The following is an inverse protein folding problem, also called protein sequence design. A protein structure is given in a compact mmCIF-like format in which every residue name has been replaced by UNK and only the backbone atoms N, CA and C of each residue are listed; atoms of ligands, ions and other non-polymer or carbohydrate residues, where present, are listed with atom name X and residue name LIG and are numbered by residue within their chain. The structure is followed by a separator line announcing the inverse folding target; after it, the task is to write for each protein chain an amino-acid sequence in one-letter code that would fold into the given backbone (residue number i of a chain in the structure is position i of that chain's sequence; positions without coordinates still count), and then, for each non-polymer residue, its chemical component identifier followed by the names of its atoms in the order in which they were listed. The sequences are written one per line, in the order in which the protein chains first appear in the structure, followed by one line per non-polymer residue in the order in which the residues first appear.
data_IF_214333843402
#
_entry.id   IF_214333843402
#
_cell.length_a   1.000
_cell.length_b   1.000
_cell.length_c   1.000
_cell.angle_alpha   90.00
_cell.angle_beta   90.00
_cell.angle_gamma   90.00
#
_symmetry.space_group_name_H-M   'P 1'
#
loop_
_entity.id
_entity.type
_entity.pdbx_description
1 polymer ?
#
# COMPACT_ATOMS: atom_id res chain seq x y z
N UNK A 1 -65.03 -46.54 44.58
CA UNK A 1 -64.22 -45.40 45.17
C UNK A 1 -62.94 -45.69 44.47
N UNK A 2 -62.64 -44.39 44.14
CA UNK A 2 -60.82 -44.33 43.28
C UNK A 2 -60.23 -43.08 43.60
N UNK A 3 -59.55 -43.23 44.59
CA UNK A 3 -58.63 -41.75 44.66
C UNK A 3 -57.72 -41.64 43.61
N UNK A 4 -58.08 -40.15 43.09
CA UNK A 4 -56.91 -39.28 42.08
C UNK A 4 -55.79 -38.83 42.56
N UNK A 5 -54.94 -39.24 42.31
CA UNK A 5 -53.43 -38.59 42.17
C UNK A 5 -52.97 -37.52 41.48
N UNK A 6 -52.92 -36.19 42.12
CA UNK A 6 -53.03 -35.03 42.01
C UNK A 6 -50.75 -35.13 41.52
N UNK A 7 -50.36 -34.77 40.44
CA UNK A 7 -49.03 -34.90 39.87
C UNK A 7 -48.79 -33.46 40.17
N UNK A 8 -48.20 -32.64 40.88
CA UNK A 8 -47.09 -31.24 40.94
C UNK A 8 -46.49 -31.60 39.26
N UNK A 9 -46.40 -30.54 39.19
CA UNK A 9 -45.40 -30.15 37.66
C UNK A 9 -44.73 -29.03 38.30
N UNK A 10 -43.48 -29.04 38.81
CA UNK A 10 -43.10 -27.92 38.88
C UNK A 10 -42.15 -26.77 37.74
N UNK A 11 -42.63 -26.09 36.99
CA UNK A 11 -42.13 -25.31 36.24
C UNK A 11 -40.90 -24.64 36.45
N UNK A 12 -39.50 -25.12 36.43
CA UNK A 12 -38.33 -24.35 36.67
C UNK A 12 -38.04 -22.88 35.35
N UNK A 13 -38.40 -21.95 35.63
CA UNK A 13 -38.17 -20.99 34.51
C UNK A 13 -36.42 -20.57 34.88
N UNK A 14 -35.78 -20.81 34.07
CA UNK A 14 -34.33 -20.21 33.92
C UNK A 14 -34.14 -19.21 33.44
N UNK A 15 -34.12 -17.90 34.08
CA UNK A 15 -33.85 -16.55 33.68
C UNK A 15 -32.34 -16.77 33.28
N UNK A 16 -32.46 -16.49 31.61
CA UNK A 16 -31.26 -16.28 30.95
C UNK A 16 -30.98 -15.02 31.40
N UNK A 17 -29.38 -14.76 32.09
CA UNK A 17 -28.58 -13.42 31.78
C UNK A 17 -28.27 -13.37 30.99
N UNK A 18 -28.63 -12.56 29.50
CA UNK A 18 -28.19 -11.61 28.31
C UNK A 18 -26.97 -10.82 28.46
N UNK A 19 -25.78 -10.97 28.75
CA UNK A 19 -24.59 -10.12 29.48
C UNK A 19 -24.41 -9.66 27.85
N UNK A 20 -25.19 -8.20 27.81
CA UNK A 20 -24.92 -7.38 26.67
C UNK A 20 -23.33 -6.84 26.73
N UNK A 21 -21.98 -6.97 26.02
CA UNK A 21 -21.10 -6.67 26.18
C UNK A 21 -21.18 -5.47 24.79
N UNK A 22 -20.85 -4.09 25.65
CA UNK A 22 -21.33 -3.11 25.13
C UNK A 22 -19.80 -2.93 24.27
N UNK A 23 -19.55 -3.16 23.11
CA UNK A 23 -18.31 -3.07 22.20
C UNK A 23 -18.16 -1.28 22.17
N UNK A 24 -17.37 -0.67 22.92
CA UNK A 24 -16.66 0.59 22.90
C UNK A 24 -16.21 0.44 21.67
N UNK A 25 -17.02 1.03 20.78
CA UNK A 25 -16.40 1.27 19.11
C UNK A 25 -15.53 2.75 19.93
N UNK A 26 -14.22 2.24 19.99
CA UNK A 26 -13.05 3.47 19.84
C UNK A 26 -13.74 4.99 19.06
N UNK A 27 -13.46 5.85 19.45
CA UNK A 27 -14.56 7.18 18.57
C UNK A 27 -13.17 7.55 17.67
N UNK A 28 -13.41 7.33 15.94
CA UNK A 28 -12.49 7.71 15.27
C UNK A 28 -12.09 9.10 15.98
N UNK A 29 -10.17 9.32 15.68
CA UNK A 29 -9.69 10.32 15.62
C UNK A 29 -10.78 11.41 14.93
N UNK A 30 -10.85 12.90 15.17
CA UNK A 30 -11.50 13.77 15.23
C UNK A 30 -10.89 14.66 13.90
N UNK A 31 -11.18 14.78 12.77
CA UNK A 31 -10.50 15.63 11.35
C UNK A 31 -10.37 16.87 12.36
N UNK A 32 -8.92 17.19 12.37
CA UNK A 32 -8.96 18.98 12.78
C UNK A 32 -8.59 19.59 11.72
N UNK A 33 -8.83 21.14 11.44
CA UNK A 33 -8.41 22.15 10.63
C UNK A 33 -7.16 22.24 11.08
N UNK A 34 -6.58 22.30 8.93
CA UNK A 34 -5.24 23.26 9.16
C UNK A 34 -5.51 24.73 9.37
N UNK A 35 -5.06 25.15 10.41
CA UNK A 35 -4.70 27.07 10.30
C UNK A 35 -4.88 27.46 9.33
N UNK A 36 -5.57 28.79 9.15
CA UNK A 36 -4.98 29.65 7.72
C UNK A 36 -4.21 30.68 7.26
N UNK A 37 -3.42 30.78 8.59
CA UNK A 37 -2.38 31.69 8.97
C UNK A 37 -0.82 30.74 8.85
N UNK A 38 -1.35 29.30 9.02
CA UNK A 38 -0.24 28.41 8.22
C UNK A 38 -0.17 28.39 6.72
N UNK A 39 -0.58 28.94 5.92
CA UNK A 39 -0.75 28.47 4.57
C UNK A 39 -0.12 29.81 3.75
N UNK A 40 0.55 29.28 2.75
CA UNK A 40 1.05 30.43 2.11
C UNK A 40 0.00 31.00 0.87
N UNK A 41 -0.28 31.87 1.29
CA UNK A 41 -1.76 33.15 0.47
C UNK A 41 -0.76 33.44 -0.89
N UNK A 42 -1.88 33.29 -1.84
CA UNK A 42 -1.86 33.31 -3.32
C UNK A 42 -3.16 34.06 -3.99
N UNK A 43 -2.98 35.50 -3.57
CA UNK A 43 -3.83 36.55 -3.99
C UNK A 43 -4.34 36.35 -5.32
N UNK A 44 -3.30 36.15 -6.00
CA UNK A 44 -3.43 36.09 -7.22
C UNK A 44 -4.42 35.37 -8.01
N UNK A 45 -4.11 33.50 -7.61
CA UNK A 45 -5.03 32.93 -7.78
C UNK A 45 -6.42 32.63 -7.03
N UNK A 46 -6.52 33.41 -5.68
CA UNK A 46 -7.14 33.46 -4.80
C UNK A 46 -7.65 31.91 -3.85
N UNK A 47 -5.90 31.56 -3.65
CA UNK A 47 -5.93 30.12 -3.13
C UNK A 47 -5.06 30.53 -1.60
N UNK A 48 -5.16 29.41 -1.07
CA UNK A 48 -4.42 28.98 0.44
C UNK A 48 -3.58 27.85 -0.14
N UNK A 49 -2.13 27.85 0.20
CA UNK A 49 -1.11 26.50 -0.19
C UNK A 49 -0.99 25.67 1.26
N UNK A 50 -1.05 24.93 1.49
CA UNK A 50 -0.48 23.89 2.48
C UNK A 50 0.59 22.93 2.24
N UNK A 51 1.59 22.70 2.84
CA UNK A 51 2.24 21.57 2.85
C UNK A 51 1.43 20.27 3.32
N UNK A 52 1.35 19.11 2.31
CA UNK A 52 1.04 17.54 2.91
C UNK A 52 0.88 17.21 3.78
N UNK A 53 2.54 17.63 4.85
CA UNK A 53 3.17 16.88 5.27
C UNK A 53 2.43 17.39 6.90
N UNK A 54 1.78 18.65 6.79
CA UNK A 54 0.20 19.06 7.87
C UNK A 54 -0.70 18.46 7.75
N UNK A 55 -1.03 17.22 6.62
CA UNK A 55 -2.17 16.47 6.78
C UNK A 55 -1.65 14.83 7.27
N UNK A 56 -0.21 14.43 7.48
CA UNK A 56 0.26 12.75 7.86
C UNK A 56 -0.01 12.20 6.83
N UNK A 57 2.19 12.21 6.05
CA UNK A 57 1.64 10.99 4.89
C UNK A 57 2.03 9.74 5.20
N UNK A 58 0.93 8.61 4.89
CA UNK A 58 0.82 7.80 4.86
C UNK A 58 1.69 6.77 3.83
N UNK A 59 2.19 5.74 4.47
CA UNK A 59 2.98 5.11 3.20
C UNK A 59 4.58 5.15 3.71
N UNK A 60 4.84 6.41 4.71
CA UNK A 60 6.31 6.01 5.09
C UNK A 60 6.50 5.47 6.39
N UNK A 61 7.32 4.58 6.60
CA UNK A 61 7.74 3.61 7.98
C UNK A 61 8.15 4.31 8.94
N UNK A 62 9.39 5.53 8.72
CA UNK A 62 10.22 5.87 9.36
C UNK A 62 9.84 7.34 9.12
N UNK A 63 10.22 8.01 10.53
CA UNK A 63 10.41 9.44 10.58
C UNK A 63 11.54 10.82 9.89
N UNK A 64 12.85 9.36 10.94
CA UNK A 64 13.96 9.70 10.82
C UNK A 64 14.84 9.38 9.43
N UNK A 65 14.17 10.32 8.28
CA UNK A 65 14.57 9.93 6.72
C UNK A 65 15.25 11.01 6.07
N UNK A 66 16.20 10.63 5.41
CA UNK A 66 17.17 11.94 5.08
C UNK A 66 16.48 12.80 4.00
N UNK A 67 15.66 12.87 3.22
CA UNK A 67 14.51 13.57 3.07
C UNK A 67 13.21 13.39 2.90
N UNK A 68 12.08 14.32 3.49
CA UNK A 68 10.61 14.10 3.51
C UNK A 68 10.18 12.75 3.29
N UNK A 69 10.08 12.75 1.74
CA UNK A 69 9.62 11.67 1.43
C UNK A 69 10.05 10.40 0.73
N UNK A 70 11.57 10.31 1.39
CA UNK A 70 12.30 8.91 1.68
C UNK A 70 11.60 7.97 2.00
N UNK A 71 12.01 6.65 1.58
CA UNK A 71 10.95 5.18 1.89
C UNK A 71 11.90 4.48 2.98
N UNK A 72 13.28 4.68 3.05
CA UNK A 72 14.02 4.31 4.09
C UNK A 72 15.11 5.28 4.91
N UNK A 73 15.18 4.70 6.20
CA UNK A 73 15.78 5.53 7.30
C UNK A 73 16.72 6.44 7.04
N UNK A 74 17.36 7.54 6.85
CA UNK A 74 18.38 8.29 6.95
C UNK A 74 19.71 6.59 7.14
N UNK A 75 19.74 6.15 8.13
CA UNK A 75 20.78 5.20 8.83
C UNK A 75 20.84 3.76 7.86
N UNK A 76 19.78 4.19 6.97
CA UNK A 76 20.38 2.70 5.88
C UNK A 76 20.99 2.99 4.86
N UNK A 77 21.48 4.48 4.50
CA UNK A 77 22.42 4.83 3.67
C UNK A 77 23.95 4.26 4.23
N UNK A 78 24.65 3.48 3.02
CA UNK A 78 25.76 2.66 3.15
C UNK A 78 25.48 1.63 4.18
N UNK A 79 24.20 0.86 4.60
CA UNK A 79 24.49 -0.24 5.14
C UNK A 79 23.70 -1.05 4.06
N UNK A 80 22.19 -0.76 3.24
CA UNK A 80 21.88 -1.38 2.35
C UNK A 80 22.77 -1.26 1.35
N UNK A 81 22.23 -2.04 -0.01
CA UNK A 81 22.83 -1.87 -1.57
C UNK A 81 22.88 -1.03 -2.05
N UNK A 82 23.80 -0.05 -2.44
CA UNK A 82 23.30 1.52 -2.96
C UNK A 82 22.15 1.45 -4.16
N UNK A 83 22.26 0.39 -5.08
CA UNK A 83 20.81 1.01 -5.56
C UNK A 83 20.19 0.57 -5.14
N UNK A 84 19.43 0.01 -4.07
CA UNK A 84 18.21 -0.06 -3.08
C UNK A 84 18.38 1.71 -2.40
N UNK A 85 19.12 2.26 -1.98
CA UNK A 85 19.18 3.20 -0.90
C UNK A 85 18.98 4.24 -2.51
N UNK A 86 19.51 4.39 -3.33
CA UNK A 86 18.74 5.29 -4.86
C UNK A 86 18.03 5.40 -5.17
N UNK A 87 16.96 3.97 -4.96
CA UNK A 87 15.57 3.76 -5.44
C UNK A 87 14.69 4.53 -3.94
N UNK A 88 15.51 4.17 -2.98
CA UNK A 88 14.59 4.58 -1.61
C UNK A 88 14.18 5.95 -1.29
N UNK A 89 14.62 6.55 -2.50
CA UNK A 89 14.55 8.16 -2.92
C UNK A 89 13.49 8.24 -3.48
N UNK A 90 12.48 7.37 -4.14
CA UNK A 90 11.43 7.90 -4.44
C UNK A 90 10.42 7.86 -3.54
N UNK A 91 9.14 8.05 -4.48
CA UNK A 91 8.11 8.34 -2.94
C UNK A 91 7.12 7.44 -2.99
N UNK A 92 7.47 6.06 -3.97
CA UNK A 92 6.42 4.85 -4.05
C UNK A 92 5.47 4.79 -2.97
N UNK A 93 4.38 4.71 -3.03
CA UNK A 93 3.46 4.03 -2.32
C UNK A 93 2.92 5.52 -1.12
N UNK A 94 3.24 6.36 -0.74
CA UNK A 94 3.10 7.34 -0.26
C UNK A 94 1.89 8.22 -0.69
N UNK A 95 0.81 8.57 -0.25
CA UNK A 95 -0.77 9.42 0.09
C UNK A 95 -0.92 10.21 1.12
N UNK A 96 -1.55 10.81 0.71
CA UNK A 96 -1.76 11.69 2.09
C UNK A 96 -3.57 12.07 1.85
N UNK A 97 -4.02 11.54 3.07
CA UNK A 97 -5.84 12.07 3.48
C UNK A 97 -6.43 13.02 3.67
N UNK A 98 -7.09 13.57 3.36
CA UNK A 98 -7.62 15.02 3.75
C UNK A 98 -9.05 15.05 2.99
N UNK A 99 -9.79 16.40 4.16
CA UNK A 99 -11.06 16.20 3.56
C UNK A 99 -11.07 18.28 3.74
N UNK A 100 -11.74 18.21 2.98
CA UNK A 100 -12.38 19.61 2.16
C UNK A 100 -13.56 20.08 1.78
N UNK A 101 -14.37 21.05 2.15
CA UNK A 101 -15.58 21.61 0.96
C UNK A 101 -15.21 22.52 0.17
N UNK A 102 -13.61 22.52 -0.54
CA UNK A 102 -13.34 22.81 -1.83
C UNK A 102 -14.12 22.65 -2.68
N UNK A 103 -14.53 24.00 -3.92
CA UNK A 103 -15.27 23.90 -4.86
C UNK A 103 -14.09 23.36 -6.11
N UNK A 104 -12.78 23.30 -5.83
CA UNK A 104 -11.13 23.31 -6.84
C UNK A 104 -10.04 22.91 -6.02
N UNK A 105 -9.39 21.99 -6.45
CA UNK A 105 -7.75 21.24 -5.91
C UNK A 105 -6.82 21.68 -6.80
N UNK A 106 -5.68 22.09 -6.40
CA UNK A 106 -4.63 22.55 -6.88
C UNK A 106 -3.84 21.48 -6.21
N UNK A 107 -2.43 21.76 -7.05
CA UNK A 107 -1.15 20.69 -6.59
C UNK A 107 0.26 21.65 -6.57
N UNK A 108 0.54 21.76 -6.15
CA UNK A 108 2.02 22.30 -6.62
C UNK A 108 3.25 21.32 -6.42
N UNK A 109 3.91 20.72 -7.07
CA UNK A 109 4.80 19.62 -6.32
C UNK A 109 6.41 19.70 -7.41
N UNK A 110 7.75 19.88 -6.31
CA UNK A 110 8.84 19.59 -6.91
C UNK A 110 9.47 18.13 -7.01
N UNK A 111 9.40 17.67 -7.68
CA UNK A 111 10.28 16.30 -8.45
C UNK A 111 11.80 16.20 -8.07
N UNK A 112 12.64 15.34 -7.31
CA UNK A 112 13.72 15.36 -7.39
C UNK A 112 14.57 15.15 -8.82
N UNK A 113 13.98 14.21 -9.72
CA UNK A 113 14.67 14.03 -11.11
C UNK A 113 13.46 14.78 -12.37
N UNK A 114 14.19 15.27 -13.01
CA UNK A 114 14.11 15.94 -14.64
C UNK A 114 13.12 14.52 -15.60
N UNK A 115 13.95 13.60 -15.34
CA UNK A 115 13.42 12.58 -16.36
C UNK A 115 11.79 12.16 -15.76
N UNK A 116 10.97 12.42 -16.75
CA UNK A 116 9.37 12.58 -15.93
C UNK A 116 9.35 11.09 -16.26
N UNK A 117 9.23 10.73 -17.48
CA UNK A 117 8.91 8.83 -17.94
C UNK A 117 9.81 8.49 -18.27
N UNK A 118 9.40 7.05 -18.67
CA UNK A 118 10.32 5.74 -18.86
C UNK A 118 9.71 5.55 -20.42
N UNK A 119 10.56 4.78 -20.74
CA UNK A 119 10.09 4.30 -22.52
C UNK A 119 8.96 3.20 -22.33
N UNK A 120 8.67 2.40 -20.93
CA UNK A 120 7.39 1.46 -20.94
C UNK A 120 6.66 2.51 -20.02
N UNK A 121 6.59 3.25 -19.37
CA UNK A 121 5.90 3.62 -18.38
C UNK A 121 5.87 5.61 -18.39
N UNK A 122 4.21 5.91 -18.78
CA UNK A 122 4.03 7.20 -18.93
C UNK A 122 4.53 8.38 -17.73
N UNK A 123 4.57 9.78 -17.91
CA UNK A 123 5.22 10.43 -17.21
C UNK A 123 4.05 10.66 -15.98
N UNK A 124 2.75 10.55 -15.72
CA UNK A 124 1.78 10.27 -15.51
C UNK A 124 2.41 8.89 -13.65
N UNK A 125 2.63 7.60 -14.33
CA UNK A 125 3.03 6.71 -13.39
C UNK A 125 4.27 7.24 -12.81
N UNK A 126 5.27 7.48 -13.74
CA UNK A 126 6.65 7.76 -13.15
C UNK A 126 6.81 9.13 -11.93
N UNK A 127 5.93 10.25 -12.43
CA UNK A 127 6.01 11.83 -11.86
C UNK A 127 5.15 12.47 -11.50
N UNK A 128 3.92 11.77 -11.90
CA UNK A 128 2.73 12.97 -11.23
C UNK A 128 1.77 12.43 -10.25
N UNK A 129 0.78 13.29 -9.49
CA UNK A 129 0.05 12.52 -8.80
C UNK A 129 -1.36 12.47 -8.64
N UNK A 130 -1.64 11.59 -8.26
CA UNK A 130 -3.22 11.09 -8.53
C UNK A 130 -4.35 11.07 -7.40
N UNK A 131 -5.38 11.63 -7.71
CA UNK A 131 -6.70 11.88 -7.04
C UNK A 131 -7.57 11.09 -6.83
N UNK A 132 -8.44 10.79 -5.47
CA UNK A 132 -9.29 10.11 -5.82
C UNK A 132 -9.90 10.58 -4.22
N UNK A 133 -11.46 10.90 -4.68
CA UNK A 133 -12.63 11.13 -3.69
C UNK A 133 -13.19 9.78 -3.00
N UNK A 134 -13.95 9.63 -1.86
CA UNK A 134 -15.12 8.85 -1.52
C UNK A 134 -15.99 9.55 -1.74
N UNK A 135 -17.11 8.48 -2.41
CA UNK A 135 -18.16 8.49 -3.15
C UNK A 135 -19.14 8.62 -1.80
N UNK A 136 -20.18 8.80 -1.98
CA UNK A 136 -21.69 8.83 -0.95
C UNK A 136 -21.93 7.23 -0.28
N UNK A 137 -21.40 6.11 -0.94
CA UNK A 137 -21.13 5.17 -0.24
C UNK A 137 -20.52 4.59 0.44
N UNK A 138 -19.12 5.23 0.43
CA UNK A 138 -18.22 4.94 1.20
C UNK A 138 -16.26 4.54 0.29
N UNK A 139 -17.09 4.43 -0.97
CA UNK A 139 -16.17 3.64 -1.84
C UNK A 139 -15.46 4.97 -2.65
N UNK A 140 -13.81 4.61 -3.05
CA UNK A 140 -12.92 5.30 -3.51
C UNK A 140 -13.11 5.41 -4.80
N UNK A 141 -13.42 6.89 -5.22
CA UNK A 141 -13.48 6.51 -7.15
C UNK A 141 -12.24 7.76 -7.46
N UNK A 142 -11.82 7.29 -8.26
CA UNK A 142 -10.62 7.84 -9.07
C UNK A 142 -11.35 9.55 -9.83
N UNK A 143 -10.27 10.37 -9.39
CA UNK A 143 -11.37 12.16 -9.80
C UNK A 143 -9.89 12.69 -10.58
N UNK A 144 -8.77 12.84 -10.50
CA UNK A 144 -8.05 13.44 -11.33
C UNK A 144 -6.44 13.17 -11.48
N UNK A 145 -5.86 13.77 -12.03
CA UNK A 145 -4.32 13.21 -12.24
C UNK A 145 -3.74 14.49 -12.36
N UNK A 146 -2.33 14.67 -12.02
CA UNK A 146 -1.28 15.52 -11.98
C UNK A 146 -0.22 15.23 -12.55
N UNK A 147 -0.56 16.26 -14.34
CA UNK A 147 0.29 15.52 -14.97
C UNK A 147 1.38 16.34 -15.53
N UNK A 148 2.94 15.60 -14.77
CA UNK A 148 3.98 16.56 -14.49
C UNK A 148 4.34 17.41 -16.44
N UNK A 149 5.09 18.15 -16.42
CA UNK A 149 5.54 18.67 -17.52
C UNK A 149 7.29 19.17 -17.41
N UNK A 150 7.31 19.76 -16.09
CA UNK A 150 8.52 19.76 -15.59
C UNK A 150 9.27 19.11 -14.44
N UNK A 151 10.18 20.00 -13.88
CA UNK A 151 10.87 18.98 -12.31
C UNK A 151 9.61 19.95 -11.27
N UNK A 152 9.49 20.85 -11.84
CA UNK A 152 8.42 21.77 -10.76
C UNK A 152 7.35 22.33 -11.44
N UNK A 153 6.09 22.11 -10.80
CA UNK A 153 4.91 22.03 -11.69
C UNK A 153 3.73 22.49 -10.06
N UNK A 154 2.84 23.22 -11.09
CA UNK A 154 1.28 23.66 -10.67
C UNK A 154 0.88 23.18 -11.47
N UNK A 155 -0.37 23.00 -10.88
CA UNK A 155 -1.56 22.28 -11.85
C UNK A 155 -2.93 22.55 -10.60
N UNK A 156 -4.12 23.43 -11.72
CA UNK A 156 -5.41 22.55 -11.05
C UNK A 156 -5.55 21.44 -11.39
N UNK A 157 -6.04 20.72 -10.15
CA UNK A 157 -6.13 18.76 -10.13
C UNK A 157 -7.51 18.83 -10.66
N UNK A 158 -8.48 19.37 -9.74
CA UNK A 158 -9.83 19.32 -10.38
C UNK A 158 -10.48 20.78 -10.13
N UNK A 159 -11.73 21.22 -10.66
CA UNK A 159 -12.44 22.27 -10.45
C UNK A 159 -14.02 22.14 -11.05
N UNK A 160 -14.84 22.78 -10.22
CA UNK A 160 -16.32 22.37 -10.47
C UNK A 160 -16.73 21.84 -9.87
N UNK A 161 -16.12 21.46 -8.63
CA UNK A 161 -16.70 20.50 -7.94
C UNK A 161 -18.01 20.88 -6.94
N UNK A 162 -19.38 20.44 -6.76
CA UNK A 162 -20.37 20.80 -5.77
C UNK A 162 -19.53 21.24 -4.34
N UNK A 163 -20.38 22.08 -3.91
CA UNK A 163 -19.95 22.98 -2.16
C UNK A 163 -20.68 21.54 -1.24
N UNK A 164 -20.11 21.51 -0.46
CA UNK A 164 -20.23 20.28 0.67
C UNK A 164 -18.49 19.44 0.76
N UNK A 165 -18.41 18.80 2.23
CA UNK A 165 -17.14 18.11 2.56
C UNK A 165 -17.19 17.08 1.99
N UNK A 166 -15.72 16.44 1.59
CA UNK A 166 -15.50 15.36 0.97
C UNK A 166 -14.01 14.46 1.46
N UNK A 167 -14.15 13.42 1.26
CA UNK A 167 -13.01 13.09 1.66
C UNK A 167 -11.85 12.86 0.07
N UNK A 168 -10.76 12.73 0.66
CA UNK A 168 -9.71 12.75 -0.59
C UNK A 168 -8.18 11.93 -0.13
N UNK A 169 -7.99 11.55 -1.07
CA UNK A 169 -6.53 11.00 -1.24
C UNK A 169 -5.46 11.36 -2.40
N UNK A 170 -4.49 11.63 -2.00
CA UNK A 170 -3.39 12.24 -3.36
C UNK A 170 -2.15 10.82 -3.09
N UNK A 171 -1.99 10.42 -4.02
CA UNK A 171 -0.86 9.42 -4.27
C UNK A 171 0.20 10.38 -4.52
N UNK A 172 1.33 10.30 -4.68
CA UNK A 172 2.65 10.25 -4.86
C UNK A 172 3.44 10.05 -5.90
N UNK A 173 4.44 10.08 -6.36
CA UNK A 173 5.19 9.82 -7.47
C UNK A 173 5.75 8.03 -7.40
N UNK A 174 5.78 7.08 -8.18
CA UNK A 174 6.25 5.99 -8.30
C UNK A 174 7.93 5.66 -8.20
N UNK A 175 8.43 6.67 -9.55
CA UNK A 175 9.25 6.34 -10.29
C UNK A 175 10.28 7.57 -9.99
N UNK A 176 10.23 8.64 -9.15
CA UNK A 176 10.42 9.90 -8.92
C UNK A 176 10.23 9.90 -7.62
N UNK A 177 11.54 10.98 -6.90
CA UNK A 177 10.59 11.56 -5.81
C UNK A 177 10.03 12.59 -5.54
N UNK A 178 9.74 12.93 -4.72
CA UNK A 178 9.38 14.44 -4.50
C UNK A 178 10.46 15.23 -3.35
N UNK A 179 10.65 16.47 -3.21
CA UNK A 179 11.23 17.20 -2.46
C UNK A 179 10.32 18.25 -1.47
N UNK A 180 9.00 18.51 -2.82
CA UNK A 180 8.04 18.97 -2.24
C UNK A 180 6.92 18.99 -2.82
N UNK A 181 5.36 19.15 -1.91
CA UNK A 181 4.20 19.19 -1.96
C UNK A 181 2.77 19.80 -1.67
N UNK A 182 2.40 20.74 -2.41
CA UNK A 182 1.22 21.62 -1.80
C UNK A 182 0.11 21.30 -2.67
N UNK A 183 -1.07 21.25 -1.39
CA UNK A 183 -2.10 21.81 -2.02
C UNK A 183 -2.78 22.96 -2.01
N UNK A 184 -3.18 23.65 -2.79
CA UNK A 184 -4.43 25.05 -3.08
C UNK A 184 -5.56 24.72 -3.08
N UNK A 185 -6.25 25.01 -2.34
CA UNK A 185 -7.71 25.59 -2.57
C UNK A 185 -8.19 27.09 -2.22
N UNK A 186 -9.25 27.07 -2.94
CA UNK A 186 -9.77 28.54 -2.24
C UNK A 186 -9.88 29.09 -0.88
N UNK A 187 -9.77 30.36 -1.00
CA UNK A 187 -9.24 30.85 0.32
C UNK A 187 -10.44 30.93 1.53
N UNK A 188 -11.54 30.50 0.94
CA UNK A 188 -12.85 30.77 1.67
C UNK A 188 -13.33 29.20 1.94
N UNK A 189 -12.39 27.78 1.48
CA UNK A 189 -12.78 26.73 1.94
C UNK A 189 -11.59 26.30 2.89
N UNK A 190 -12.15 24.95 3.78
CA UNK A 190 -11.48 24.57 4.99
C UNK A 190 -10.56 23.26 4.18
N UNK A 191 -9.61 23.10 4.84
CA UNK A 191 -8.59 22.08 4.63
C UNK A 191 -8.94 21.60 6.08
N UNK A 192 -8.83 19.95 5.97
CA UNK A 192 -8.98 19.15 7.11
C UNK A 192 -8.22 17.97 7.65
N UNK A 193 -7.21 17.45 8.37
CA UNK A 193 -6.60 15.94 8.46
C UNK A 193 -7.83 15.19 8.42
N UNK A 194 -7.24 13.80 8.05
CA UNK A 194 -8.32 13.04 7.87
C UNK A 194 -7.86 11.47 8.72
N UNK A 195 -7.63 11.41 9.67
CA UNK A 195 -6.58 10.38 10.50
C UNK A 195 -8.01 9.02 10.49
N UNK A 196 -6.97 8.16 10.54
CA UNK A 196 -7.34 6.70 10.58
C UNK A 196 -7.79 6.05 11.96
N UNK A 197 -8.70 5.67 11.98
CA UNK A 197 -8.83 4.54 13.44
C UNK A 197 -7.75 3.89 13.75
N UNK A 198 -7.74 3.75 14.86
CA UNK A 198 -6.53 2.88 15.64
C UNK A 198 -6.28 1.95 15.09
N UNK A 199 -7.43 0.80 15.00
CA UNK A 199 -7.86 -0.36 14.54
C UNK A 199 -7.27 -0.60 13.29
N UNK A 200 -7.14 0.74 12.62
CA UNK A 200 -6.10 0.50 11.22
C UNK A 200 -5.17 1.32 10.70
N UNK A 201 -4.38 1.76 11.67
CA UNK A 201 -3.16 2.84 11.72
C UNK A 201 -2.22 1.76 11.23
N UNK A 202 -2.19 0.26 11.84
CA UNK A 202 -1.01 -0.54 11.42
C UNK A 202 -0.67 -1.22 9.67
N UNK A 203 -0.11 -0.85 8.99
CA UNK A 203 -0.03 -1.20 7.70
C UNK A 203 0.12 -2.09 7.26
N UNK A 204 -0.08 -2.57 5.66
CA UNK A 204 0.32 -3.46 5.05
C UNK A 204 1.63 -3.09 4.20
N UNK A 205 2.78 -3.88 5.09
CA UNK A 205 4.11 -3.80 4.55
C UNK A 205 4.45 -4.61 2.98
N UNK A 206 4.67 -3.78 1.66
CA UNK A 206 4.93 -4.81 0.72
C UNK A 206 6.68 -4.46 0.90
N UNK A 207 7.64 -5.76 0.97
CA UNK A 207 8.68 -5.55 -0.13
C UNK A 207 8.54 -6.47 -1.30
N UNK A 208 9.15 -5.93 -2.53
CA UNK A 208 9.71 -6.45 -3.52
C UNK A 208 10.13 -6.24 -4.52
N UNK A 209 9.79 -6.19 -5.80
CA UNK A 209 10.55 -5.64 -6.98
C UNK A 209 10.42 -4.41 -7.40
N UNK A 210 10.42 -4.15 -8.63
CA UNK A 210 9.55 -3.22 -9.71
C UNK A 210 8.28 -2.97 -9.88
N UNK A 211 7.87 -4.37 -9.60
CA UNK A 211 6.48 -4.67 -9.60
C UNK A 211 5.60 -3.99 -8.62
N UNK A 212 5.96 -4.74 -7.69
CA UNK A 212 5.70 -4.06 -6.15
C UNK A 212 5.70 -2.30 -6.43
N UNK A 213 6.92 -1.72 -6.83
CA UNK A 213 7.16 -0.11 -6.85
C UNK A 213 6.01 0.68 -7.59
N UNK A 214 5.22 -0.47 -8.55
CA UNK A 214 4.82 0.19 -9.70
C UNK A 214 5.06 0.53 -11.28
N UNK A 215 6.32 -0.12 -11.66
CA UNK A 215 6.13 -0.57 -13.15
C UNK A 215 5.26 -0.19 -13.95
N UNK A 216 5.60 -0.04 -14.69
CA UNK A 216 4.27 0.13 -16.09
C UNK A 216 2.49 0.44 -15.60
N UNK A 217 2.35 1.13 -14.75
CA UNK A 217 1.33 1.54 -13.61
C UNK A 217 1.24 2.85 -14.76
N UNK A 218 -0.10 3.01 -15.05
CA UNK A 218 0.14 4.28 -15.97
C UNK A 218 -0.40 5.97 -15.23
N UNK A 219 -1.10 5.51 -14.34
CA UNK A 219 -0.68 6.19 -12.78
C UNK A 219 -0.49 5.92 -11.28
N UNK A 220 -0.21 6.65 -10.55
CA UNK A 220 0.01 5.98 -9.26
C UNK A 220 -0.98 5.60 -8.36
N UNK A 221 -1.90 5.58 -8.42
CA UNK A 221 -2.89 5.05 -7.80
C UNK A 221 -3.40 3.38 -8.19
N UNK A 222 -2.64 3.19 -9.74
CA UNK A 222 -2.77 2.01 -10.33
C UNK A 222 -2.05 0.75 -10.16
N UNK A 223 -1.15 0.46 -9.05
CA UNK A 223 -0.03 0.03 -8.61
C UNK A 223 -1.13 -0.86 -7.45
N UNK A 224 -0.68 -2.54 -7.89
CA UNK A 224 -2.00 -3.22 -6.56
C UNK A 224 -1.79 -2.73 -5.18
N UNK A 225 -0.79 -2.31 -4.99
CA UNK A 225 -0.19 -1.79 -3.51
C UNK A 225 -1.53 -0.84 -3.09
N UNK A 226 -1.32 0.24 -4.03
CA UNK A 226 -2.49 1.11 -3.66
C UNK A 226 -4.07 0.84 -3.95
N UNK A 227 -4.30 -0.12 -5.01
CA UNK A 227 -5.49 -0.64 -5.01
C UNK A 227 -6.09 -1.47 -3.65
N UNK A 228 -5.02 -2.44 -3.46
CA UNK A 228 -5.24 -3.08 -1.75
C UNK A 228 -5.48 -2.21 -0.75
N UNK A 229 -4.92 -0.71 -0.67
CA UNK A 229 -4.66 -0.23 0.19
C UNK A 229 -5.94 0.41 0.71
N UNK A 230 -6.73 1.24 -0.44
CA UNK A 230 -8.07 1.59 -0.85
C UNK A 230 -8.90 0.40 -0.24
N UNK A 231 -8.60 -0.71 -0.80
CA UNK A 231 -9.84 -1.95 -0.74
C UNK A 231 -10.11 -2.46 0.71
N UNK A 232 -9.04 -2.64 1.02
CA UNK A 232 -8.59 -2.76 2.38
C UNK A 232 -8.83 -1.54 3.49
N UNK A 233 -8.78 -0.80 3.05
CA UNK A 233 -8.65 0.48 4.10
C UNK A 233 -7.92 0.48 4.93
N UNK A 234 -6.47 0.32 4.92
CA UNK A 234 -5.42 0.07 5.49
C UNK A 234 -4.16 1.13 4.83
N UNK A 235 -3.09 1.63 5.61
CA UNK A 235 -1.82 2.37 5.02
C UNK A 235 -1.17 1.30 4.28
N UNK A 236 -0.53 1.10 3.01
CA UNK A 236 0.25 0.38 2.75
C UNK A 236 1.92 1.39 2.66
N UNK A 237 3.19 0.37 3.12
CA UNK A 237 4.55 0.72 3.40
C UNK A 237 4.71 0.00 1.63
N UNK A 238 5.56 0.53 0.83
CA UNK A 238 5.59 0.30 -0.31
C UNK A 238 7.14 0.25 -0.57
N UNK A 239 7.72 -0.77 -0.38
CA UNK A 239 9.09 -1.67 0.02
C UNK A 239 9.56 -2.05 -1.68
N UNK A 240 8.92 -1.44 -2.40
CA UNK A 240 9.38 -2.30 -3.93
C UNK A 240 10.67 -1.06 -4.51
N UNK A 241 11.65 -2.48 -4.78
CA UNK A 241 13.15 -1.48 -5.55
C UNK A 241 13.58 -2.48 -6.83
N UNK A 242 13.08 -1.47 -8.10
CA UNK A 242 13.07 -2.02 -9.21
C UNK A 242 13.99 -2.58 -9.52
N UNK A 243 14.23 -4.01 -9.93
CA UNK A 243 15.24 -5.06 -10.00
C UNK A 243 16.36 -5.25 -8.83
N UNK A 244 15.87 -4.82 -7.51
CA UNK A 244 16.93 -4.94 -6.30
C UNK A 244 15.95 -5.78 -4.83
N UNK A 245 14.72 -5.88 -5.46
CA UNK A 245 13.74 -6.66 -4.25
C UNK A 245 14.56 -7.92 -4.30
N UNK A 246 15.50 -8.64 -3.20
CA UNK A 246 16.49 -9.65 -3.23
C UNK A 246 16.72 -10.46 -1.73
N UNK A 247 15.69 -10.06 -0.97
CA UNK A 247 15.34 -10.66 0.24
C UNK A 247 17.11 -10.54 1.41
N UNK A 248 17.72 -9.52 1.11
CA UNK A 248 19.31 -9.20 1.88
C UNK A 248 18.75 -9.23 3.46
N UNK A 249 19.60 -9.94 4.06
CA UNK A 249 19.54 -9.27 5.73
C UNK A 249 19.45 -8.31 6.23
N UNK A 250 20.03 -7.25 5.39
CA UNK A 250 20.10 -5.88 5.57
C UNK A 250 18.70 -5.66 5.74
N UNK A 251 18.16 -5.76 4.75
CA UNK A 251 16.96 -4.73 4.43
C UNK A 251 15.81 -5.62 5.34
N UNK A 252 15.82 -7.25 5.48
CA UNK A 252 15.08 -7.56 6.74
C UNK A 252 15.11 -7.24 8.00
N UNK A 253 17.02 -6.81 8.56
CA UNK A 253 16.46 -6.25 9.42
C UNK A 253 15.65 -4.83 9.61
N UNK A 254 15.78 -3.75 8.30
CA UNK A 254 15.14 -2.59 8.44
C UNK A 254 13.30 -3.06 8.23
N UNK A 255 13.22 -3.98 7.52
CA UNK A 255 11.66 -4.30 7.43
C UNK A 255 11.20 -5.11 8.91
N UNK A 256 11.81 -5.37 9.77
CA UNK A 256 11.66 -5.93 10.92
C UNK A 256 11.06 -5.10 12.08
N UNK A 257 11.95 -3.75 11.74
CA UNK A 257 11.71 -2.42 12.69
C UNK A 257 9.98 -1.67 12.99
N UNK A 258 9.44 -2.13 11.24
CA UNK A 258 7.95 -2.22 11.22
C UNK A 258 6.95 -3.25 12.04
N UNK A 259 6.13 -2.14 12.62
CA UNK A 259 5.01 -2.57 13.52
C UNK A 259 3.58 -2.58 12.36
N UNK A 260 3.88 -3.90 11.85
CA UNK A 260 3.44 -4.52 10.68
C UNK A 260 1.38 -4.67 10.86
N UNK A 261 0.63 -4.69 10.29
CA UNK A 261 -0.32 -5.59 10.39
C UNK A 261 -0.18 -6.86 9.27
N UNK A 262 0.43 -7.09 8.61
CA UNK A 262 1.00 -8.47 7.35
C UNK A 262 2.47 -7.71 6.76
N UNK A 263 3.23 -8.32 6.79
CA UNK A 263 4.31 -8.39 6.03
C UNK A 263 3.51 -8.99 4.80
N UNK A 264 4.46 -8.59 3.62
CA UNK A 264 4.14 -9.31 1.92
C UNK A 264 5.38 -9.26 1.38
N UNK A 265 6.09 -10.51 0.92
CA UNK A 265 7.22 -10.88 0.67
C UNK A 265 6.82 -10.74 -0.66
N UNK A 266 7.59 -10.09 -1.48
CA UNK A 266 7.23 -10.30 -3.47
C UNK A 266 8.51 -10.01 -4.44
N UNK A 267 9.04 -10.65 -3.63
CA UNK A 267 10.90 -10.49 -4.07
C UNK A 267 11.36 -11.51 -4.95
N UNK A 268 10.38 -12.45 -5.83
CA UNK A 268 10.69 -13.61 -6.68
C UNK A 268 11.29 -13.09 -7.81
N UNK A 269 10.93 -12.07 -8.85
CA UNK A 269 11.06 -11.36 -9.85
C UNK A 269 12.10 -11.29 -10.08
N UNK A 270 13.35 -10.98 -8.94
CA UNK A 270 14.45 -10.40 -9.07
C UNK A 270 15.28 -11.53 -8.91
N UNK A 271 14.70 -12.51 -8.00
CA UNK A 271 15.59 -13.59 -7.25
C UNK A 271 15.80 -14.78 -8.35
N UNK A 272 16.82 -15.44 -8.31
CA UNK A 272 17.29 -17.17 -8.85
C UNK A 272 16.87 -17.77 -7.63
N UNK A 273 16.53 -19.31 -8.42
CA UNK A 273 16.64 -20.52 -7.24
C UNK A 273 17.08 -20.49 -5.81
N UNK A 274 18.72 -20.44 -6.34
CA UNK A 274 19.87 -20.35 -5.64
C UNK A 274 19.70 -19.35 -4.28
N UNK A 275 19.45 -17.67 -4.91
CA UNK A 275 19.09 -17.00 -3.74
C UNK A 275 17.65 -16.60 -3.22
N UNK A 276 16.77 -17.68 -3.28
CA UNK A 276 15.73 -17.49 -2.95
C UNK A 276 16.06 -18.92 -1.68
N UNK A 277 16.65 -19.89 -1.75
CA UNK A 277 17.17 -20.92 -1.47
C UNK A 277 17.93 -20.50 0.18
N UNK A 278 18.60 -19.54 0.13
CA UNK A 278 19.64 -18.88 0.58
C UNK A 278 18.65 -18.13 1.97
N UNK A 279 17.90 -17.17 1.18
CA UNK A 279 17.83 -16.08 1.90
C UNK A 279 16.36 -16.09 2.55
N UNK A 280 15.40 -17.07 1.88
CA UNK A 280 13.97 -16.51 2.68
C UNK A 280 13.36 -17.27 3.93
N UNK A 281 14.11 -18.35 4.22
CA UNK A 281 13.97 -18.71 6.10
C UNK A 281 14.78 -17.64 6.78
N UNK A 282 15.91 -17.04 6.33
CA UNK A 282 16.89 -16.15 7.34
C UNK A 282 16.08 -14.90 7.07
N UNK A 283 14.85 -13.95 6.30
CA UNK A 283 14.41 -13.38 6.48
C UNK A 283 13.20 -13.37 7.55
N UNK A 284 12.56 -14.11 7.48
CA UNK A 284 11.72 -15.18 8.11
C UNK A 284 12.03 -15.13 9.69
N UNK A 285 13.01 -15.70 9.48
CA UNK A 285 13.72 -15.43 11.25
C UNK A 285 13.89 -14.38 12.16
N UNK A 286 14.91 -13.34 10.81
CA UNK A 286 15.13 -11.97 11.48
C UNK A 286 13.30 -11.91 11.63
N UNK A 287 12.49 -10.95 10.88
CA UNK A 287 10.97 -10.43 11.16
C UNK A 287 10.20 -11.30 12.45
N UNK A 288 10.71 -12.99 12.45
CA UNK A 288 10.22 -13.01 13.43
C UNK A 288 10.12 -13.13 14.93
N UNK A 289 12.05 -12.86 14.75
CA UNK A 289 12.46 -12.19 16.20
C UNK A 289 12.08 -11.14 17.06
N UNK A 290 11.50 -10.38 16.04
CA UNK A 290 10.60 -8.99 16.71
C UNK A 290 9.49 -8.79 16.36
N UNK A 291 8.54 -9.87 15.71
CA UNK A 291 7.16 -9.78 15.22
C UNK A 291 6.91 -11.69 15.50
N UNK A 292 6.75 -12.37 16.03
CA UNK A 292 6.38 -13.46 16.57
C UNK A 292 5.25 -13.69 16.01
N UNK A 293 4.04 -13.17 15.85
CA UNK A 293 3.12 -13.43 15.26
C UNK A 293 2.32 -12.88 14.26
N UNK A 294 2.74 -11.69 13.68
CA UNK A 294 2.44 -11.04 12.62
C UNK A 294 2.72 -11.75 11.53
N UNK A 295 1.20 -11.80 10.44
CA UNK A 295 1.38 -12.62 9.22
C UNK A 295 2.38 -12.25 8.47
N UNK A 296 3.01 -13.09 7.36
CA UNK A 296 3.73 -13.05 6.89
C UNK A 296 3.48 -13.76 5.35
N UNK A 297 3.05 -13.17 4.13
CA UNK A 297 2.69 -13.82 2.99
C UNK A 297 4.12 -14.15 2.00
N UNK A 298 4.38 -14.51 1.86
CA UNK A 298 5.43 -15.15 0.78
C UNK A 298 4.36 -15.44 -0.88
N UNK A 299 4.73 -14.40 -1.63
CA UNK A 299 4.22 -14.58 -3.01
C UNK A 299 5.29 -14.89 -3.87
N UNK A 300 4.68 -16.01 -4.66
CA UNK A 300 5.34 -16.35 -6.11
C UNK A 300 5.33 -15.51 -6.90
N UNK A 301 6.76 -15.62 -7.49
CA UNK A 301 6.48 -14.44 -9.18
C UNK A 301 5.46 -15.09 -10.12
N UNK A 302 5.02 -13.84 -10.85
CA UNK A 302 3.58 -14.42 -11.61
C UNK A 302 4.14 -15.02 -12.79
N UNK A 303 3.51 -15.51 -13.51
CA UNK A 303 3.90 -16.47 -14.75
C UNK A 303 4.16 -15.02 -16.18
N UNK A 304 5.39 -14.98 -16.31
CA UNK A 304 5.73 -14.20 -17.55
C UNK A 304 4.56 -14.70 -18.54
N UNK A 305 4.19 -13.32 -19.25
CA UNK A 305 2.82 -13.61 -20.20
C UNK A 305 3.64 -14.33 -21.27
N UNK A 306 4.75 -14.26 -21.61
CA UNK A 306 4.95 -15.17 -23.00
C UNK A 306 5.98 -16.24 -22.84
N UNK A 307 5.89 -17.12 -21.45
CA UNK A 307 6.20 -18.78 -20.77
C UNK A 307 5.68 -19.02 -21.72
N UNK A 308 4.15 -19.47 -22.09
CA UNK A 308 3.62 -20.49 -22.87
C UNK A 308 4.81 -20.81 -23.94
N UNK A 309 5.05 -19.92 -24.44
CA UNK A 309 6.29 -20.37 -26.10
C UNK A 309 7.25 -20.41 -25.61
N UNK A 310 8.16 -19.36 -24.39
CA UNK A 310 8.91 -19.12 -24.40
C UNK A 310 9.62 -20.63 -22.93
N UNK A 311 10.41 -20.90 -23.33
CA UNK A 311 10.88 -21.96 -22.26
C UNK A 311 11.39 -21.96 -21.29
N UNK A 312 12.34 -21.79 -21.18
CA UNK A 312 13.46 -20.24 -20.61
C UNK A 312 12.90 -19.41 -19.46
N UNK A 313 11.69 -19.06 -20.11
CA UNK A 313 10.62 -18.11 -18.92
C UNK A 313 10.33 -19.02 -18.23
N UNK A 314 9.39 -19.99 -18.86
CA UNK A 314 8.76 -20.99 -17.81
C UNK A 314 9.53 -22.02 -16.84
N UNK A 315 10.47 -21.85 -17.33
CA UNK A 315 11.95 -22.73 -16.22
C UNK A 315 12.06 -21.85 -15.25
N UNK A 316 12.26 -20.38 -15.55
CA UNK A 316 12.32 -19.35 -14.56
C UNK A 316 11.63 -19.37 -13.57
N UNK A 317 10.39 -19.36 -13.88
CA UNK A 317 8.83 -19.19 -12.67
C UNK A 317 9.11 -20.50 -12.38
N UNK A 318 8.80 -21.73 -12.34
CA UNK A 318 8.85 -23.12 -11.95
C UNK A 318 10.05 -23.25 -10.97
N UNK A 319 11.25 -23.10 -11.36
CA UNK A 319 12.47 -22.95 -10.47
C UNK A 319 12.31 -22.30 -9.22
N UNK A 320 12.23 -20.81 -9.50
CA UNK A 320 11.95 -19.67 -8.55
C UNK A 320 10.95 -20.08 -7.33
N UNK A 321 9.72 -20.54 -8.15
CA UNK A 321 8.46 -21.37 -7.19
C UNK A 321 8.69 -22.55 -6.32
N UNK A 322 9.56 -23.55 -7.33
CA UNK A 322 9.37 -24.21 -6.36
C UNK A 322 10.34 -24.45 -5.27
N UNK A 323 11.42 -23.77 -5.35
CA UNK A 323 12.59 -23.05 -4.28
C UNK A 323 12.09 -22.30 -2.97
N UNK A 324 10.93 -21.24 -3.41
CA UNK A 324 9.76 -20.85 -2.25
C UNK A 324 9.18 -21.50 -1.50
N UNK A 325 7.93 -22.53 -2.26
CA UNK A 325 7.49 -23.70 -2.09
C UNK A 325 8.39 -24.59 -0.88
N UNK A 326 9.04 -24.71 -1.40
CA UNK A 326 10.45 -25.59 -0.39
C UNK A 326 10.73 -25.25 0.64
N UNK A 327 10.95 -24.07 0.79
CA UNK A 327 11.58 -22.99 1.88
C UNK A 327 10.10 -23.20 3.06
N UNK A 328 8.88 -22.81 2.19
CA UNK A 328 7.79 -22.30 3.09
C UNK A 328 7.24 -23.71 3.72
N UNK A 329 7.35 -25.20 3.27
CA UNK A 329 6.70 -26.40 3.42
C UNK A 329 8.23 -26.70 4.72
N UNK A 330 9.05 -26.82 4.33
CA UNK A 330 10.56 -27.06 5.70
C UNK A 330 9.77 -25.91 7.10
N UNK A 331 9.42 -24.53 6.69
CA UNK A 331 9.01 -23.67 7.92
C UNK A 331 7.78 -24.05 8.56
N UNK A 332 7.22 -24.45 8.19
CA UNK A 332 5.74 -24.90 8.29
C UNK A 332 5.77 -26.08 9.45
N UNK A 333 6.59 -27.36 8.37
CA UNK A 333 7.16 -28.69 9.36
C UNK A 333 7.95 -28.49 10.58
N UNK A 334 8.42 -27.28 11.03
CA UNK A 334 9.32 -26.81 11.90
C UNK A 334 8.44 -25.58 13.02
N UNK A 335 7.39 -25.96 12.43
CA UNK A 335 6.58 -25.06 13.33
C UNK A 335 6.12 -23.47 13.14
N UNK A 336 6.84 -22.79 11.88
CA UNK A 336 6.73 -21.39 12.24
C UNK A 336 5.74 -21.09 12.20
N UNK A 337 4.98 -20.75 12.64
CA UNK A 337 3.53 -19.87 12.90
C UNK A 337 3.09 -18.53 12.02
N UNK A 338 2.23 -18.43 11.54
CA UNK A 338 1.41 -17.14 10.61
C UNK A 338 2.39 -17.44 9.08
N UNK A 339 2.44 -18.02 8.67
CA UNK A 339 3.45 -17.72 7.60
C UNK A 339 2.18 -17.80 6.66
N UNK A 340 1.50 -17.56 5.70
CA UNK A 340 1.15 -17.94 4.40
C UNK A 340 1.56 -17.66 2.99
N UNK A 341 0.89 -18.42 2.05
CA UNK A 341 1.13 -18.71 0.98
C UNK A 341 0.64 -18.18 -0.26
N UNK A 342 1.18 -17.60 -1.02
CA UNK A 342 0.51 -16.56 -2.53
C UNK A 342 0.64 -17.43 -3.57
N UNK A 343 0.05 -18.25 -4.83
CA UNK A 343 -0.03 -18.35 -5.55
C UNK A 343 0.70 -17.58 -7.04
N UNK A 344 1.89 -17.60 -7.69
CA UNK A 344 2.08 -16.65 -8.87
C UNK A 344 0.87 -16.87 -10.20
N UNK A 345 0.50 -18.30 -10.56
CA UNK A 345 -0.20 -18.41 -11.72
C UNK A 345 -1.53 -17.60 -11.73
N UNK A 346 -2.71 -16.94 -10.75
CA UNK A 346 -3.19 -16.90 -11.41
C UNK A 346 -3.44 -15.01 -11.06
N UNK A 347 -1.94 -14.35 -10.86
CA UNK A 347 -1.88 -13.11 -10.69
C UNK A 347 -1.89 -12.20 -11.84
N UNK A 348 -2.07 -12.87 -12.77
CA UNK A 348 -1.90 -11.64 -14.42
C UNK A 348 -2.88 -12.38 -15.03
N UNK A 349 -3.89 -13.63 -14.69
CA UNK A 349 -4.86 -13.75 -15.73
C UNK A 349 -4.23 -14.83 -16.50
N UNK A 350 -5.16 -15.40 -17.56
CA UNK A 350 -4.33 -16.31 -18.73
C UNK A 350 -4.84 -15.79 -20.12
N UNK A 351 -5.19 -14.98 -20.30
CA UNK A 351 -5.23 -13.91 -21.87
C UNK A 351 -3.77 -13.49 -22.01
N UNK A 352 -2.76 -13.27 -21.29
CA UNK A 352 -1.36 -13.11 -21.65
C UNK A 352 -1.63 -11.32 -22.20
N UNK A 353 -2.45 -10.67 -21.52
CA UNK A 353 -2.76 -9.13 -22.17
C UNK A 353 -2.78 -8.27 -20.34
N UNK A 354 -1.98 -9.19 -19.42
CA UNK A 354 -1.65 -8.55 -17.91
C UNK A 354 -0.69 -7.65 -18.18
N UNK A 355 0.43 -7.86 -18.90
CA UNK A 355 1.79 -7.31 -19.23
C UNK A 355 1.97 -6.07 -20.46
N UNK A 356 2.89 -4.74 -19.83
CA UNK A 356 3.61 -4.60 -21.14
C UNK A 356 4.63 -5.09 -22.10
N UNK A 357 5.73 -5.96 -20.96
CA UNK A 357 6.61 -6.58 -21.57
C UNK A 357 7.28 -8.06 -21.55
N UNK A 358 5.66 -8.61 -21.02
CA UNK A 358 6.25 -10.09 -20.81
C UNK A 358 5.62 -10.53 -19.10
N UNK A 359 6.67 -9.26 -18.22
CA UNK A 359 6.74 -9.35 -16.83
C UNK A 359 5.99 -8.28 -15.95
N UNK A 360 6.20 -7.10 -16.53
CA UNK A 360 5.65 -5.67 -15.99
C UNK A 360 4.37 -5.26 -15.96
N UNK A 361 3.18 -5.66 -14.66
CA UNK A 361 2.10 -5.28 -15.12
C UNK A 361 1.35 -3.98 -16.00
N UNK A 362 -0.07 -3.98 -17.00
CA UNK A 362 -0.50 -3.12 -17.33
C UNK A 362 -1.57 -2.60 -16.10
N UNK A 363 -2.09 -1.99 -16.11
CA UNK A 363 -3.19 -1.48 -15.21
C UNK A 363 -4.19 -2.72 -14.94
N UNK A 364 -4.69 -3.24 -16.12
CA UNK A 364 -5.17 -4.48 -16.23
C UNK A 364 -4.69 -5.98 -15.36
N UNK A 365 -3.51 -5.94 -15.59
CA UNK A 365 -2.60 -6.60 -14.73
C UNK A 365 -2.59 -6.58 -13.23
N UNK A 366 -2.50 -4.97 -12.57
CA UNK A 366 -2.68 -4.64 -11.16
C UNK A 366 -3.55 -4.95 -10.95
N UNK A 367 -5.00 -4.66 -11.15
CA UNK A 367 -6.06 -5.19 -11.20
C UNK A 367 -6.37 -6.65 -11.02
N UNK A 368 -5.96 -7.22 -11.39
CA UNK A 368 -6.15 -9.01 -11.34
C UNK A 368 -4.96 -9.27 -10.33
N UNK A 369 -3.69 -8.97 -9.78
CA UNK A 369 -2.67 -8.60 -8.95
C UNK A 369 -3.99 -8.39 -7.81
N UNK A 370 -4.37 -7.38 -7.57
CA UNK A 370 -4.93 -7.26 -6.15
C UNK A 370 -6.45 -7.96 -6.18
N UNK A 371 -7.11 -8.58 -7.16
CA UNK A 371 -8.14 -9.45 -6.85
C UNK A 371 -7.49 -10.63 -6.31
N UNK A 372 -6.24 -11.09 -6.48
CA UNK A 372 -6.05 -12.27 -5.97
C UNK A 372 -4.99 -12.24 -4.40
N UNK A 373 -4.64 -11.18 -4.67
CA UNK A 373 -3.96 -10.68 -3.41
C UNK A 373 -4.96 -10.84 -2.11
N UNK A 374 -5.90 -9.75 -2.63
CA UNK A 374 -7.15 -9.30 -1.66
C UNK A 374 -7.79 -10.52 -0.53
N UNK A 375 -8.19 -11.76 -1.34
CA UNK A 375 -8.88 -12.72 -0.38
C UNK A 375 -7.56 -13.16 0.60
N UNK A 376 -6.50 -13.35 0.35
CA UNK A 376 -5.43 -13.72 1.28
C UNK A 376 -5.07 -12.79 2.30
N UNK A 377 -5.29 -11.38 2.35
CA UNK A 377 -5.31 -10.39 3.25
C UNK A 377 -5.90 -9.85 4.21
N UNK A 378 -7.70 -9.95 3.46
CA UNK A 378 -8.37 -9.32 4.53
C UNK A 378 -8.68 -10.33 5.76
N UNK A 379 -8.14 -11.83 5.35
CA UNK A 379 -9.16 -12.61 7.01
C UNK A 379 -7.82 -11.88 7.62
N UNK A 380 -6.58 -11.95 7.51
CA UNK A 380 -5.55 -11.83 8.22
C UNK A 380 -5.55 -10.11 8.86
N UNK A 381 -6.55 -9.18 8.49
CA UNK A 381 -6.67 -7.79 8.71
C UNK A 381 -7.78 -7.94 10.03
N UNK A 382 -8.61 -9.07 10.06
CA UNK A 382 -10.14 -9.06 10.77
C UNK A 382 -9.68 -9.13 11.92
N UNK A 383 -8.06 -10.07 12.58
CA UNK A 383 -7.65 -10.70 13.94
C UNK A 383 -7.80 -9.46 14.59
#
# INVERSE_FOLDING_TARGET
MSIASLKYISLIVWAGIVSFTATTHAESPASVALPQDEARVDDERKLHWYDIQQLGVEGKAWQETKAPFDRLPAKAEGVVRAPVWGLSRHSAGMCVRFRTDATSIHAHWTLTSGNLAMPHMPATGVSGLDLYVKDGIGTWRWLAVGRPGAQENTATLVSGIPTGERDYMLYLPLYNGVSQVELGIPQDATLKTLPRESERAKPVVFWGTSITQGGCASRTGMVHTAILGRRLDRPVVNLGFSGNGKMEPEMAEFLAEIDAAVYVIDCLPNMTADEVTERVERLVEIVRKKHPHTPIVLAEDRTYSDAFLISSKRQRNDTSRAALKSAFDRMQATGVSGLHYLPGEPQLGDDNLGTVDGSHPTDLGFMRMADVFEPVLRPLLAQ
#
